data_IF_538975206862
#
_entry.id   IF_538975206862
#
_cell.length_a   1.000
_cell.length_b   1.000
_cell.length_c   1.000
_cell.angle_alpha   90.00
_cell.angle_beta   90.00
_cell.angle_gamma   90.00
#
_symmetry.space_group_name_H-M   'P 1'
#
loop_
_entity.id
_entity.type
_entity.pdbx_description
1 polymer ?
#
# COMPACT_ATOMS: atom_id res chain seq x y z
N UNK A 1 31.20 -17.18 23.48
CA UNK A 1 30.08 -15.97 23.84
C UNK A 1 29.56 -15.52 22.86
N UNK A 2 28.02 -15.66 22.43
CA UNK A 2 27.05 -14.84 21.72
C UNK A 2 27.18 -13.75 22.00
N UNK A 3 27.87 -12.74 21.14
CA UNK A 3 28.14 -11.78 20.27
C UNK A 3 26.32 -10.76 21.26
N UNK A 4 26.20 -10.00 21.89
CA UNK A 4 25.30 -9.04 21.54
C UNK A 4 24.66 -8.60 20.53
N UNK A 5 23.52 -8.55 20.13
CA UNK A 5 23.44 -8.18 18.97
C UNK A 5 23.40 -6.64 18.48
N UNK A 6 23.71 -6.00 17.69
CA UNK A 6 24.26 -4.87 17.78
C UNK A 6 23.55 -3.96 17.28
N UNK A 7 23.32 -2.92 18.39
CA UNK A 7 22.40 -1.77 19.21
C UNK A 7 21.65 -1.10 18.15
N UNK A 8 21.03 -0.31 17.38
CA UNK A 8 20.24 0.90 16.69
C UNK A 8 20.44 1.94 17.60
N UNK A 9 20.91 2.21 18.73
CA UNK A 9 20.78 3.23 19.44
C UNK A 9 21.70 4.42 18.78
N UNK A 10 22.77 4.07 18.17
CA UNK A 10 23.57 5.39 17.46
C UNK A 10 23.06 5.61 15.74
N UNK A 11 22.48 4.64 15.50
CA UNK A 11 21.76 4.60 13.73
C UNK A 11 21.12 5.84 13.34
N UNK A 12 21.92 6.76 12.67
CA UNK A 12 20.96 8.00 11.98
C UNK A 12 19.74 7.20 11.04
N UNK A 13 18.26 7.10 11.38
CA UNK A 13 17.58 6.58 11.06
C UNK A 13 16.58 7.44 9.88
N UNK A 14 17.12 8.83 9.74
CA UNK A 14 16.45 10.06 8.98
C UNK A 14 16.56 9.87 7.51
N UNK A 15 17.59 8.71 6.76
CA UNK A 15 17.26 8.58 5.41
C UNK A 15 16.41 7.81 5.41
N UNK A 16 15.80 6.73 5.72
CA UNK A 16 14.84 6.14 5.78
C UNK A 16 13.83 6.37 5.92
N UNK A 17 13.21 7.37 7.18
CA UNK A 17 12.45 8.15 7.37
C UNK A 17 11.42 9.04 6.68
N UNK A 18 12.79 9.60 6.12
CA UNK A 18 12.59 10.76 4.49
C UNK A 18 11.61 10.25 3.48
N UNK A 19 12.21 8.69 3.46
CA UNK A 19 11.05 8.00 2.65
C UNK A 19 10.35 7.35 3.00
N UNK A 20 10.00 6.60 3.61
CA UNK A 20 8.92 6.25 4.61
C UNK A 20 7.91 6.94 4.47
N UNK A 21 8.32 8.56 4.61
CA UNK A 21 7.37 9.33 5.01
C UNK A 21 7.65 10.66 3.55
N UNK A 22 7.60 10.41 2.62
CA UNK A 22 7.82 11.10 1.35
C UNK A 22 6.34 11.19 1.02
N UNK A 23 5.90 12.36 0.61
CA UNK A 23 4.81 12.97 0.46
C UNK A 23 5.27 13.02 -1.40
N UNK A 24 5.01 12.39 -2.61
CA UNK A 24 5.32 12.82 -3.99
C UNK A 24 4.36 13.77 -4.36
N UNK A 25 4.46 14.60 -5.26
CA UNK A 25 3.68 15.61 -5.99
C UNK A 25 2.34 15.20 -6.25
N UNK A 26 1.60 15.65 -5.74
CA UNK A 26 0.08 14.99 -6.45
C UNK A 26 0.02 14.94 -8.18
N UNK A 27 -0.41 14.24 -8.91
CA UNK A 27 -0.38 14.26 -10.13
C UNK A 27 -0.65 15.13 -10.63
N UNK A 28 -0.44 15.64 -11.67
CA UNK A 28 -1.12 16.77 -12.30
C UNK A 28 -2.69 15.81 -13.00
N UNK A 29 -3.89 15.99 -12.45
CA UNK A 29 -5.03 15.35 -13.32
C UNK A 29 -4.99 15.56 -15.15
N UNK A 30 -4.15 15.36 -15.57
CA UNK A 30 -4.52 15.64 -16.86
C UNK A 30 -5.46 14.72 -17.45
N UNK A 31 -6.65 14.59 -17.91
CA UNK A 31 -8.49 13.74 -18.16
C UNK A 31 -7.10 13.38 -19.47
N UNK A 32 -6.42 12.33 -19.62
CA UNK A 32 -5.91 11.40 -20.97
C UNK A 32 -6.85 10.38 -20.50
N UNK A 33 -7.97 11.08 -21.61
CA UNK A 33 -8.52 10.13 -22.24
C UNK A 33 -7.16 9.40 -22.92
N UNK A 34 -6.85 8.00 -22.24
CA UNK A 34 -6.53 7.45 -22.97
C UNK A 34 -7.21 6.19 -23.43
N UNK A 35 -7.57 6.29 -24.72
CA UNK A 35 -8.84 5.64 -25.40
C UNK A 35 -8.09 4.27 -25.40
N UNK A 36 -8.71 3.32 -24.27
CA UNK A 36 -8.30 1.98 -24.80
C UNK A 36 -8.75 1.81 -26.03
N UNK A 37 -7.85 1.31 -27.18
CA UNK A 37 -8.04 0.53 -27.84
C UNK A 37 -8.40 -0.53 -28.31
N UNK A 38 -10.08 -0.83 -27.93
CA UNK A 38 -10.54 -1.81 -28.42
C UNK A 38 -10.59 -2.45 -29.18
N UNK A 39 -10.03 -3.99 -28.89
CA UNK A 39 -9.81 -5.17 -30.29
C UNK A 39 -10.15 -6.62 -29.89
N UNK A 40 -11.07 -6.88 -31.07
CA UNK A 40 -11.69 -8.25 -31.03
C UNK A 40 -11.05 -9.18 -31.86
N UNK A 41 -11.36 -10.53 -32.12
CA UNK A 41 -10.47 -11.46 -33.06
C UNK A 41 -10.28 -12.19 -33.00
N UNK A 42 -10.37 -13.64 -33.90
CA UNK A 42 -9.45 -14.60 -33.53
C UNK A 42 -7.88 -14.96 -33.53
N UNK A 43 -7.82 -15.44 -32.17
CA UNK A 43 -6.93 -15.83 -32.25
C UNK A 43 -6.30 -17.34 -31.50
N UNK A 44 -5.20 -18.02 -31.95
CA UNK A 44 -4.84 -18.90 -31.23
C UNK A 44 -3.93 -19.10 -30.12
N UNK A 45 -4.40 -19.57 -29.14
CA UNK A 45 -4.36 -19.81 -27.57
C UNK A 45 -3.54 -21.15 -27.43
N UNK A 46 -2.55 -20.71 -26.23
CA UNK A 46 -2.14 -22.46 -25.47
C UNK A 46 -2.82 -22.58 -24.11
N UNK A 47 -2.35 -23.40 -24.19
CA UNK A 47 -2.79 -24.16 -22.43
C UNK A 47 -2.42 -23.09 -21.17
N UNK A 48 -3.19 -22.56 -20.79
CA UNK A 48 -2.74 -21.29 -19.70
C UNK A 48 -1.58 -21.94 -19.02
N UNK A 49 -0.20 -21.00 -18.85
CA UNK A 49 0.72 -21.78 -17.54
C UNK A 49 1.64 -22.15 -18.15
N UNK A 50 1.87 -21.96 -19.71
CA UNK A 50 2.36 -22.47 -20.72
C UNK A 50 2.78 -21.51 -21.66
N UNK A 51 4.09 -22.06 -21.71
CA UNK A 51 5.34 -21.23 -22.86
C UNK A 51 5.62 -21.89 -24.15
N UNK A 52 5.49 -22.99 -24.12
CA UNK A 52 5.77 -23.82 -25.52
C UNK A 52 4.51 -24.86 -26.00
N UNK A 53 4.38 -24.77 -26.73
CA UNK A 53 3.14 -26.23 -27.52
C UNK A 53 3.86 -27.67 -27.18
N UNK A 54 3.33 -28.92 -26.89
CA UNK A 54 3.42 -29.70 -27.32
C UNK A 54 2.47 -30.60 -27.36
N UNK A 55 2.99 -31.89 -28.16
CA UNK A 55 1.48 -32.97 -28.77
C UNK A 55 0.20 -33.36 -28.10
N UNK A 56 0.45 -32.91 -26.86
CA UNK A 56 -0.91 -33.10 -26.32
C UNK A 56 -1.50 -31.66 -25.88
N UNK A 57 -0.60 -30.95 -25.91
CA UNK A 57 -1.11 -28.89 -25.70
C UNK A 57 -1.26 -28.68 -26.64
N UNK A 58 -2.05 -28.75 -27.85
CA UNK A 58 -1.83 -27.92 -29.23
C UNK A 58 -2.63 -26.44 -29.05
N UNK A 59 -2.74 -25.70 -30.07
CA UNK A 59 -2.68 -24.44 -30.20
C UNK A 59 -4.20 -24.48 -29.82
N UNK A 60 -5.43 -23.75 -29.69
CA UNK A 60 -6.64 -23.41 -29.75
C UNK A 60 -7.31 -22.37 -30.36
N UNK A 61 -8.27 -22.24 -31.19
CA UNK A 61 -9.00 -21.28 -31.68
C UNK A 61 -9.19 -20.61 -30.91
N UNK A 62 -9.39 -19.41 -30.49
CA UNK A 62 -10.48 -18.69 -29.27
C UNK A 62 -10.60 -17.03 -29.91
N UNK A 63 -11.81 -16.63 -29.61
CA UNK A 63 -12.17 -15.05 -29.97
C UNK A 63 -12.31 -14.24 -28.21
N UNK A 64 -11.20 -13.55 -28.98
CA UNK A 64 -10.92 -12.59 -27.82
C UNK A 64 -11.43 -11.25 -27.99
N UNK A 65 -11.32 -10.52 -27.27
CA UNK A 65 -12.22 -9.12 -27.10
C UNK A 65 -11.02 -8.26 -25.52
N UNK A 66 -10.19 -7.36 -26.22
CA UNK A 66 -9.95 -6.46 -25.02
C UNK A 66 -10.55 -5.29 -25.31
N UNK A 67 -11.33 -4.60 -23.83
CA UNK A 67 -12.17 -3.83 -23.68
C UNK A 67 -11.94 -3.58 -22.22
N UNK A 68 -12.02 -2.16 -21.80
CA UNK A 68 -11.99 -1.45 -20.01
C UNK A 68 -11.04 -2.18 -19.34
N UNK A 69 -10.30 -2.27 -19.82
CA UNK A 69 -8.98 -2.48 -19.16
C UNK A 69 -9.15 -4.26 -19.13
N UNK A 70 -9.35 -5.12 -19.74
CA UNK A 70 -10.43 -6.36 -19.48
C UNK A 70 -9.72 -7.15 -20.77
N UNK A 71 -8.66 -8.43 -20.41
CA UNK A 71 -9.19 -9.13 -22.05
C UNK A 71 -9.90 -10.15 -21.72
N UNK A 72 -10.77 -10.51 -22.38
CA UNK A 72 -11.54 -11.99 -22.04
C UNK A 72 -11.05 -12.53 -23.61
N UNK A 73 -11.03 -13.87 -23.48
CA UNK A 73 -11.79 -14.83 -24.64
C UNK A 73 -12.66 -15.66 -24.05
N UNK A 74 -14.02 -16.31 -25.44
CA UNK A 74 -14.28 -16.70 -25.78
C UNK A 74 -14.45 -18.03 -26.38
N UNK A 75 -15.45 -19.37 -26.15
CA UNK A 75 -15.51 -20.49 -27.35
C UNK A 75 -15.51 -19.62 -28.57
N UNK A 76 -16.23 -19.03 -29.21
CA UNK A 76 -16.36 -18.10 -30.14
C UNK A 76 -17.10 -17.20 -30.37
N UNK A 77 -17.31 -16.66 -31.48
CA UNK A 77 -17.96 -15.23 -31.27
C UNK A 77 -19.20 -15.33 -30.62
N UNK A 78 -19.95 -16.16 -30.84
CA UNK A 78 -21.21 -16.20 -30.59
C UNK A 78 -21.52 -16.62 -28.69
N UNK A 79 -20.65 -16.82 -28.22
CA UNK A 79 -20.65 -17.31 -26.75
C UNK A 79 -21.26 -16.19 -25.90
N UNK A 80 -22.34 -16.36 -24.87
CA UNK A 80 -22.47 -14.94 -23.95
C UNK A 80 -21.37 -14.86 -22.95
N UNK A 81 -21.21 -16.32 -22.39
CA UNK A 81 -19.91 -16.23 -21.21
C UNK A 81 -18.94 -16.31 -21.68
N UNK A 82 -17.64 -15.50 -21.31
CA UNK A 82 -16.44 -15.97 -21.63
C UNK A 82 -15.73 -16.77 -20.97
N UNK A 83 -14.81 -17.69 -21.67
CA UNK A 83 -14.07 -18.70 -20.57
C UNK A 83 -12.88 -18.02 -19.49
N UNK A 84 -12.38 -16.65 -19.83
CA UNK A 84 -11.23 -16.29 -19.31
C UNK A 84 -11.64 -14.86 -18.89
N UNK A 85 -11.33 -14.01 -18.38
CA UNK A 85 -11.12 -13.04 -17.83
C UNK A 85 -9.99 -12.74 -17.46
N UNK A 86 -9.12 -11.69 -17.74
CA UNK A 86 -7.37 -11.28 -17.46
C UNK A 86 -7.79 -9.65 -17.62
N UNK A 87 -7.48 -9.29 -16.19
CA UNK A 87 -7.22 -7.95 -15.78
C UNK A 87 -6.17 -7.29 -16.49
N UNK A 88 -5.79 -6.28 -17.42
CA UNK A 88 -4.46 -5.78 -17.79
C UNK A 88 -3.35 -4.90 -17.46
N UNK A 89 -4.54 -4.06 -16.52
CA UNK A 89 -3.91 -2.80 -15.33
C UNK A 89 -2.64 -3.34 -14.93
N UNK A 90 -1.40 -3.17 -15.18
CA UNK A 90 -0.21 -3.17 -14.49
C UNK A 90 0.62 -4.44 -15.26
N UNK A 91 -0.05 -4.61 -16.09
CA UNK A 91 0.56 -6.31 -16.85
C UNK A 91 1.50 -6.12 -17.70
N UNK A 92 1.86 -6.87 -18.74
CA UNK A 92 3.41 -6.27 -19.50
C UNK A 92 2.90 -7.59 -20.86
N UNK A 93 3.22 -7.10 -21.71
CA UNK A 93 2.69 -7.34 -23.28
C UNK A 93 4.18 -7.39 -24.02
N UNK A 94 4.73 -8.65 -24.12
CA UNK A 94 5.57 -9.07 -25.02
C UNK A 94 5.72 -10.16 -26.62
N UNK A 95 6.30 -9.18 -27.60
CA UNK A 95 6.62 -9.99 -28.52
C UNK A 95 7.35 -11.39 -28.33
N UNK A 96 7.05 -12.84 -28.73
CA UNK A 96 8.03 -14.04 -28.21
C UNK A 96 8.85 -14.03 -29.50
N UNK A 97 10.18 -14.74 -29.45
CA UNK A 97 10.91 -14.65 -29.98
C UNK A 97 10.99 -17.01 -30.72
N UNK A 98 10.80 -16.80 -31.79
CA UNK A 98 11.13 -18.06 -32.39
C UNK A 98 11.43 -19.26 -32.06
N UNK A 99 13.13 -18.86 -31.33
CA UNK A 99 13.72 -19.63 -30.64
C UNK A 99 13.31 -20.34 -29.12
N UNK A 100 12.68 -19.52 -28.79
CA UNK A 100 12.09 -19.80 -27.22
C UNK A 100 11.07 -21.15 -27.42
N UNK A 101 10.62 -21.34 -28.72
CA UNK A 101 9.21 -22.80 -28.50
C UNK A 101 9.39 -23.73 -29.46
N UNK A 102 10.76 -24.00 -30.46
CA UNK A 102 11.06 -25.32 -31.03
C UNK A 102 10.78 -26.58 -30.20
N UNK A 103 10.33 -27.44 -30.31
CA UNK A 103 10.62 -28.87 -31.02
C UNK A 103 9.84 -28.82 -31.86
N UNK A 104 10.57 -29.50 -33.48
CA UNK A 104 9.92 -30.02 -34.55
C UNK A 104 8.52 -30.09 -34.44
N UNK A 105 8.03 -29.18 -35.63
CA UNK A 105 6.86 -29.20 -36.42
C UNK A 105 7.27 -28.85 -37.94
N UNK A 106 7.76 -29.84 -38.21
CA UNK A 106 7.88 -29.57 -39.77
C UNK A 106 7.38 -28.69 -40.79
N UNK A 107 7.80 -27.52 -40.94
CA UNK A 107 7.00 -26.35 -41.96
C UNK A 107 7.23 -25.27 -41.65
N UNK A 108 8.47 -24.34 -42.80
CA UNK A 108 7.88 -22.92 -42.28
C UNK A 108 8.26 -22.30 -41.39
N UNK A 109 9.70 -21.62 -41.69
CA UNK A 109 10.30 -20.10 -40.98
C UNK A 109 9.18 -19.28 -40.57
N UNK A 110 7.79 -19.18 -41.36
CA UNK A 110 7.10 -17.98 -41.71
C UNK A 110 6.06 -18.15 -40.52
N UNK A 111 5.44 -19.02 -39.76
CA UNK A 111 4.45 -18.53 -38.46
C UNK A 111 5.08 -18.15 -37.08
N UNK A 112 5.82 -18.02 -36.84
CA UNK A 112 6.55 -17.83 -35.38
C UNK A 112 6.31 -16.01 -35.25
N UNK A 113 6.71 -15.03 -36.13
CA UNK A 113 6.99 -13.53 -36.40
C UNK A 113 5.54 -13.59 -35.85
N UNK A 114 4.21 -13.79 -35.16
CA UNK A 114 3.33 -13.29 -34.97
C UNK A 114 2.65 -13.53 -33.34
N UNK A 115 3.75 -14.02 -32.46
CA UNK A 115 3.22 -14.44 -30.99
C UNK A 115 3.14 -13.61 -29.66
N UNK A 116 2.36 -13.63 -28.87
CA UNK A 116 2.33 -12.43 -28.02
C UNK A 116 1.93 -13.02 -26.74
N UNK A 117 3.18 -12.80 -25.84
CA UNK A 117 2.58 -13.11 -24.11
C UNK A 117 2.19 -12.07 -23.70
N UNK A 118 1.06 -12.53 -22.88
CA UNK A 118 0.61 -11.56 -22.20
C UNK A 118 0.64 -11.60 -20.71
N UNK A 119 0.75 -11.20 -20.14
CA UNK A 119 1.48 -11.01 -18.79
C UNK A 119 0.09 -9.93 -18.05
N UNK A 120 -0.49 -10.16 -16.76
CA UNK A 120 -1.75 -9.77 -16.09
C UNK A 120 -0.48 -9.04 -14.91
N UNK A 121 0.80 -9.36 -14.41
CA UNK A 121 1.43 -8.77 -13.53
C UNK A 121 1.03 -9.69 -12.34
N UNK A 122 -0.11 -10.13 -12.15
CA UNK A 122 -0.24 -10.84 -11.05
C UNK A 122 -0.55 -12.67 -11.28
N UNK A 123 0.26 -13.04 -11.75
CA UNK A 123 0.69 -14.98 -12.07
C UNK A 123 -0.16 -15.52 -12.98
N UNK A 124 -1.18 -14.75 -13.89
CA UNK A 124 -1.80 -15.17 -15.19
C UNK A 124 -0.87 -15.01 -16.11
N UNK A 125 -0.09 -15.99 -17.22
CA UNK A 125 -0.02 -15.29 -18.10
C UNK A 125 -0.40 -16.32 -19.21
N UNK A 126 -0.51 -15.95 -20.36
CA UNK A 126 -1.02 -15.93 -21.63
C UNK A 126 -0.60 -15.98 -23.02
N UNK A 127 -0.09 -17.35 -23.64
CA UNK A 127 0.85 -17.04 -24.74
C UNK A 127 -0.49 -17.28 -26.21
N UNK A 128 -0.71 -16.28 -26.82
CA UNK A 128 -1.11 -16.33 -28.11
C UNK A 128 -0.66 -16.33 -29.70
N UNK A 129 -0.99 -17.00 -30.60
CA UNK A 129 -0.64 -16.97 -32.17
C UNK A 129 -1.22 -16.26 -32.56
N UNK A 130 -0.94 -14.97 -33.17
CA UNK A 130 -1.50 -14.18 -34.32
C UNK A 130 -1.49 -14.64 -35.72
N UNK A 131 -2.36 -14.31 -36.95
CA UNK A 131 -1.91 -14.87 -38.32
C UNK A 131 -1.03 -14.40 -38.79
N UNK A 132 -0.50 -13.22 -38.45
CA UNK A 132 0.64 -12.40 -39.10
C UNK A 132 1.45 -11.75 -38.45
N UNK A 133 2.17 -11.31 -38.34
CA UNK A 133 3.49 -10.00 -37.64
C UNK A 133 2.92 -8.70 -37.39
N UNK A 134 2.12 -8.38 -38.59
CA UNK A 134 1.39 -7.22 -38.69
C UNK A 134 0.03 -7.39 -38.14
N UNK A 135 -0.21 -8.72 -37.77
CA UNK A 135 -1.45 -9.12 -36.85
C UNK A 135 -0.97 -8.93 -35.06
N UNK A 136 -0.38 -9.32 -35.08
CA UNK A 136 0.55 -9.54 -33.57
C UNK A 136 1.17 -8.08 -33.49
N UNK A 137 1.53 -6.93 -34.07
CA UNK A 137 2.11 -5.97 -33.74
C UNK A 137 0.72 -4.83 -33.35
N UNK A 138 -0.69 -5.33 -34.17
CA UNK A 138 -1.45 -4.61 -33.82
C UNK A 138 -2.47 -4.83 -32.44
N UNK A 139 -2.42 -6.01 -32.24
CA UNK A 139 -3.15 -6.50 -30.89
C UNK A 139 -1.72 -6.45 -29.63
N UNK A 140 -0.97 -6.36 -29.63
CA UNK A 140 0.35 -5.71 -29.39
C UNK A 140 0.07 -4.43 -28.42
N UNK A 141 -0.23 -3.68 -29.62
CA UNK A 141 -0.51 -1.88 -29.64
C UNK A 141 -1.65 -1.72 -28.67
N UNK A 142 -2.65 -2.45 -29.19
CA UNK A 142 -4.41 -2.49 -28.62
C UNK A 142 -3.67 -2.92 -26.72
N UNK A 143 -3.36 -4.18 -26.94
CA UNK A 143 -3.12 -4.60 -25.60
C UNK A 143 -2.45 -4.20 -24.74
N UNK A 144 -1.36 -3.33 -24.61
CA UNK A 144 -0.52 -2.13 -24.67
C UNK A 144 -1.49 -1.39 -24.16
N UNK A 145 -2.56 -0.68 -24.77
CA UNK A 145 -3.16 0.62 -23.92
C UNK A 145 -4.00 0.21 -23.07
N UNK A 146 -4.39 -1.14 -22.73
CA UNK A 146 -5.24 -1.56 -21.96
C UNK A 146 -4.19 -1.96 -20.48
N UNK A 147 -2.40 -2.07 -20.40
CA UNK A 147 -1.90 -2.42 -19.60
C UNK A 147 -1.28 -1.08 -18.88
N UNK A 148 -1.46 0.07 -19.76
CA UNK A 148 -1.25 1.27 -18.58
C UNK A 148 -1.98 1.24 -17.56
N UNK A 149 -0.85 1.65 -16.23
CA UNK A 149 -1.46 1.63 -15.06
C UNK A 149 -1.73 3.32 -14.95
N UNK A 150 -2.69 3.40 -15.20
CA UNK A 150 -3.33 5.30 -14.95
C UNK A 150 -2.99 4.81 -12.67
N UNK A 151 -1.63 5.15 -12.57
CA UNK A 151 -2.02 5.65 -11.41
C UNK A 151 -2.80 6.79 -10.80
N UNK A 152 -3.30 7.75 -11.83
CA UNK A 152 -4.14 8.61 -11.62
C UNK A 152 -5.44 8.22 -11.44
N UNK A 153 -6.14 6.76 -12.11
CA UNK A 153 -7.05 6.22 -11.60
C UNK A 153 -7.30 5.56 -10.44
N UNK A 154 -6.31 5.54 -9.48
CA UNK A 154 -6.31 5.00 -8.26
C UNK A 154 -6.37 6.38 -7.36
N UNK A 155 -6.36 7.12 -7.95
CA UNK A 155 -6.50 8.57 -7.28
C UNK A 155 -7.94 8.56 -7.02
N UNK A 156 -8.72 8.19 -6.01
CA UNK A 156 -9.92 8.44 -5.69
C UNK A 156 -10.78 10.17 -6.67
N UNK A 157 -11.61 10.02 -7.45
CA UNK A 157 -11.60 10.99 -8.12
C UNK A 157 -13.04 11.70 -7.06
N UNK A 158 -12.67 12.67 -6.69
CA UNK A 158 -14.32 13.21 -6.00
C UNK A 158 -14.75 14.04 -6.75
N UNK A 159 -16.41 13.40 -7.10
CA UNK A 159 -17.11 13.85 -7.62
C UNK A 159 -18.65 14.03 -7.07
N UNK A 160 -19.48 15.28 -7.30
CA UNK A 160 -18.96 16.80 -7.92
C UNK A 160 -17.89 17.52 -7.42
N UNK A 161 -17.24 18.77 -8.45
CA UNK A 161 -16.17 19.56 -8.09
C UNK A 161 -17.51 20.28 -7.01
N UNK A 162 -16.79 20.90 -5.75
CA UNK A 162 -17.64 21.85 -4.98
C UNK A 162 -18.12 23.27 -5.74
N UNK A 163 -18.95 23.12 -5.77
CA UNK A 163 -19.84 24.45 -6.43
C UNK A 163 -19.22 25.82 -6.05
N UNK A 164 -18.70 25.71 -4.80
CA UNK A 164 -18.44 26.74 -4.22
C UNK A 164 -16.66 26.42 -3.88
N UNK A 165 -15.44 26.98 -4.42
CA UNK A 165 -14.35 26.69 -3.90
C UNK A 165 -14.17 27.82 -3.08
N UNK A 166 -14.13 28.61 -2.81
CA UNK A 166 -13.86 29.67 -1.50
C UNK A 166 -14.56 28.98 -0.03
N UNK A 167 -15.01 28.44 -0.08
CA UNK A 167 -16.00 27.51 1.34
C UNK A 167 -14.76 26.64 1.87
N UNK A 168 -13.14 26.27 0.74
CA UNK A 168 -12.87 25.03 1.41
C UNK A 168 -11.41 25.56 2.05
N UNK A 169 -10.87 26.64 1.36
CA UNK A 169 -9.26 26.77 1.55
C UNK A 169 -9.31 27.72 3.29
N UNK A 170 -10.47 27.65 3.97
CA UNK A 170 -10.33 27.47 5.44
C UNK A 170 -10.59 26.30 6.07
N UNK A 171 -10.75 25.17 5.78
CA UNK A 171 -10.70 23.85 6.17
C UNK A 171 -9.34 23.47 6.19
N UNK A 172 -9.08 22.50 7.64
CA UNK A 172 -8.03 21.70 7.72
C UNK A 172 -8.46 20.35 7.71
N UNK A 173 -7.80 19.45 7.06
CA UNK A 173 -8.02 17.73 6.94
C UNK A 173 -6.98 17.24 7.85
N UNK A 174 -7.04 17.00 9.28
CA UNK A 174 -6.17 16.00 10.15
C UNK A 174 -6.61 15.19 10.07
N UNK A 175 -5.74 13.83 9.62
CA UNK A 175 -5.69 12.26 10.24
C UNK A 175 -4.57 12.24 11.12
N UNK A 176 -5.61 11.46 12.10
CA UNK A 176 -4.29 11.00 13.97
C UNK A 176 -4.36 9.88 14.07
N UNK A 177 -3.64 8.87 13.06
CA UNK A 177 -3.36 7.88 12.99
C UNK A 177 -2.20 6.70 13.76
N UNK A 178 -2.19 5.48 14.30
CA UNK A 178 -1.43 5.26 15.18
C UNK A 178 0.04 5.36 15.01
N UNK A 179 0.39 4.92 13.47
CA UNK A 179 1.91 5.08 12.79
C UNK A 179 1.99 6.32 12.90
N UNK A 180 1.14 6.70 11.60
CA UNK A 180 1.29 8.06 11.41
C UNK A 180 0.15 9.12 11.47
N UNK A 181 0.62 10.79 11.31
CA UNK A 181 -0.28 11.61 10.53
C UNK A 181 -0.50 11.83 9.86
N UNK A 182 -0.97 12.45 8.90
CA UNK A 182 -1.29 12.97 7.71
C UNK A 182 -2.54 14.44 7.79
N UNK A 183 -2.01 15.33 7.20
CA UNK A 183 -2.86 16.67 7.55
C UNK A 183 -2.46 17.61 6.05
N UNK A 184 -3.17 18.62 5.47
CA UNK A 184 -3.70 19.31 4.82
C UNK A 184 -4.73 20.14 4.79
N UNK A 185 -4.20 21.72 4.16
CA UNK A 185 -5.21 22.61 4.00
C UNK A 185 -6.33 21.93 3.05
N UNK A 186 -7.57 21.71 2.64
CA UNK A 186 -8.49 21.18 1.80
C UNK A 186 -8.33 22.66 0.70
N UNK A 187 -8.35 22.43 -0.53
CA UNK A 187 -7.89 22.51 -1.67
C UNK A 187 -9.14 22.64 -2.90
N UNK A 188 -9.01 23.52 -3.91
CA UNK A 188 -10.05 23.11 -4.58
C UNK A 188 -9.88 22.62 -5.88
N UNK A 189 -8.61 21.53 -5.61
CA UNK A 189 -8.23 20.23 -6.27
C UNK A 189 -8.06 19.06 -5.73
N UNK A 190 -8.15 17.65 -6.15
CA UNK A 190 -7.63 16.87 -5.33
C UNK A 190 -5.91 17.08 -5.03
N UNK A 191 -5.41 16.45 -3.61
CA UNK A 191 -4.34 16.99 -3.53
C UNK A 191 -3.76 15.94 -2.20
N UNK A 192 -2.71 15.32 -2.26
CA UNK A 192 -2.07 14.79 -1.24
C UNK A 192 -1.72 15.75 -0.01
N UNK A 193 -1.97 14.96 0.99
CA UNK A 193 -1.80 15.43 2.44
C UNK A 193 -0.49 16.27 2.71
N UNK A 194 -0.02 17.57 2.85
CA UNK A 194 0.84 18.80 2.96
C UNK A 194 2.01 18.04 3.96
N UNK A 195 1.40 17.31 4.98
CA UNK A 195 1.99 16.81 6.28
C UNK A 195 2.02 15.55 6.33
N UNK A 196 3.07 14.61 6.18
CA UNK A 196 3.01 13.37 6.71
C UNK A 196 4.01 13.09 7.69
N UNK A 197 3.60 11.73 8.77
CA UNK A 197 5.12 12.18 9.70
C UNK A 197 4.71 11.04 10.42
N UNK A 198 5.66 10.51 11.30
CA UNK A 198 5.32 8.74 12.10
C UNK A 198 5.00 9.60 13.33
N UNK A 199 4.19 8.94 14.03
CA UNK A 199 2.96 9.72 15.54
C UNK A 199 4.04 8.88 16.43
N UNK A 200 5.19 9.80 16.56
CA UNK A 200 6.28 9.12 17.35
C UNK A 200 6.25 10.58 18.34
N UNK A 201 6.82 10.46 19.76
CA UNK A 201 7.31 11.55 20.85
C UNK A 201 8.55 11.12 21.08
N UNK A 202 9.66 12.15 20.78
CA UNK A 202 10.67 11.53 22.25
C UNK A 202 10.58 12.84 23.74
N UNK A 203 10.55 12.63 24.92
CA UNK A 203 10.62 13.20 26.29
C UNK A 203 11.88 13.57 26.28
N UNK A 204 12.33 14.71 26.32
CA UNK A 204 13.43 14.68 27.56
C UNK A 204 13.64 14.09 28.62
N UNK A 205 14.58 13.79 29.16
CA UNK A 205 14.64 12.54 30.76
C UNK A 205 14.19 14.41 31.67
N UNK A 206 15.17 15.46 31.63
CA UNK A 206 15.43 16.37 32.30
C UNK A 206 14.35 17.18 32.16
N UNK A 207 14.58 17.88 31.07
CA UNK A 207 13.70 18.92 30.90
C UNK A 207 11.91 18.89 30.93
N UNK A 208 11.77 17.56 30.32
CA UNK A 208 10.45 17.01 30.06
C UNK A 208 10.54 17.74 28.26
N UNK A 209 10.48 18.70 27.89
CA UNK A 209 10.70 19.39 26.56
C UNK A 209 10.44 17.73 25.61
N UNK A 210 9.52 18.02 24.74
CA UNK A 210 8.74 17.24 23.86
C UNK A 210 9.29 17.63 22.06
N UNK A 211 9.74 16.45 21.28
CA UNK A 211 9.91 16.51 20.02
C UNK A 211 9.27 15.44 19.45
N UNK A 212 9.02 15.86 18.56
CA UNK A 212 7.83 15.09 17.73
C UNK A 212 8.24 15.03 16.16
N UNK A 213 7.95 13.44 15.58
CA UNK A 213 7.75 12.98 13.67
C UNK A 213 9.61 12.58 14.00
N UNK A 214 10.08 12.52 12.79
CA UNK A 214 11.30 11.97 12.39
C UNK A 214 12.43 13.09 13.06
N UNK A 215 12.25 13.90 13.40
CA UNK A 215 13.39 14.27 14.66
C UNK A 215 13.61 13.79 16.21
N UNK A 216 12.08 12.83 16.37
CA UNK A 216 12.48 12.22 17.57
C UNK A 216 13.15 11.68 17.56
N UNK A 217 13.00 10.96 16.30
CA UNK A 217 14.42 9.55 16.06
C UNK A 217 15.10 9.83 16.30
N UNK A 218 16.49 11.00 15.92
CA UNK A 218 17.32 11.46 15.73
C UNK A 218 18.43 10.75 17.33
N UNK A 219 19.60 9.88 16.72
CA UNK A 219 20.51 9.50 17.83
C UNK A 219 20.65 10.62 18.95
N UNK A 220 21.22 11.23 18.89
CA UNK A 220 21.13 13.06 19.99
C UNK A 220 19.95 12.96 20.48
N UNK A 221 18.55 13.25 19.90
CA UNK A 221 17.75 13.26 20.73
C UNK A 221 17.61 11.88 21.55
N UNK A 222 17.41 10.92 21.07
CA UNK A 222 16.95 9.78 21.52
C UNK A 222 18.30 9.13 23.10
N UNK A 223 19.16 9.72 22.93
CA UNK A 223 20.30 9.76 23.93
C UNK A 223 19.96 10.25 24.94
N UNK A 224 19.54 11.00 25.04
CA UNK A 224 18.70 12.13 26.39
C UNK A 224 17.12 12.17 26.41
N UNK A 225 16.19 11.48 25.26
CA UNK A 225 15.02 11.38 25.93
C UNK A 225 14.76 9.73 26.16
N UNK A 226 12.99 9.78 26.40
CA UNK A 226 12.35 8.42 26.45
C UNK A 226 11.10 8.58 24.89
N UNK A 227 11.25 7.53 24.26
CA UNK A 227 10.60 7.42 23.11
C UNK A 227 9.00 6.94 23.70
N UNK A 228 7.92 7.60 23.36
CA UNK A 228 6.66 7.14 23.21
C UNK A 228 6.34 7.02 21.85
N UNK A 229 4.81 6.29 21.62
CA UNK A 229 3.51 6.12 20.60
C UNK A 229 2.63 6.32 21.00
N UNK A 230 1.86 7.71 21.16
CA UNK A 230 0.80 8.52 22.03
C UNK A 230 -0.56 7.79 21.68
N UNK A 231 -0.50 7.23 20.75
CA UNK A 231 -1.73 6.73 19.70
C UNK A 231 -1.38 5.15 19.67
N UNK A 232 -1.64 4.32 20.30
CA UNK A 232 -1.89 2.78 20.80
C UNK A 232 -2.54 2.40 20.93
N UNK A 233 -3.05 1.14 20.29
CA UNK A 233 -4.45 -0.18 20.78
C UNK A 233 -3.69 0.15 22.58
N UNK A 234 -4.56 0.17 23.13
CA UNK A 234 -4.80 0.45 24.85
C UNK A 234 -4.29 -1.32 25.27
N UNK A 235 -3.69 -1.65 26.39
CA UNK A 235 -3.63 -3.26 26.90
C UNK A 235 -5.28 -3.55 27.56
N UNK A 236 -6.08 -2.88 27.67
CA UNK A 236 -7.18 -2.70 28.34
C UNK A 236 -8.47 -3.17 26.73
N UNK A 237 -8.79 -4.46 27.41
CA UNK A 237 -9.96 -4.82 26.32
C UNK A 237 -11.47 -3.90 26.85
N UNK A 238 -11.82 -3.81 26.03
CA UNK A 238 -13.60 -2.59 26.31
C UNK A 238 -14.23 -4.41 26.37
N UNK A 239 -15.00 -4.41 27.72
CA UNK A 239 -16.29 -5.27 27.57
C UNK A 239 -17.25 -4.93 26.99
N UNK A 240 -17.69 -3.92 26.21
CA UNK A 240 -18.65 -3.66 25.47
C UNK A 240 -18.14 -3.93 23.96
N UNK A 241 -17.36 -3.61 23.74
CA UNK A 241 -16.88 -3.97 22.45
C UNK A 241 -16.12 -5.01 21.87
N UNK A 242 -15.45 -6.00 23.18
CA UNK A 242 -15.01 -7.54 23.19
C UNK A 242 -12.75 -6.90 22.36
N UNK A 243 -12.81 -5.70 22.40
CA UNK A 243 -11.89 -5.39 21.55
C UNK A 243 -10.40 -4.35 22.27
N UNK A 244 -10.03 -4.33 21.89
CA UNK A 244 -8.62 -3.09 22.42
C UNK A 244 -9.14 -1.85 22.10
N UNK A 245 -9.40 -0.75 23.08
CA UNK A 245 -10.03 0.74 22.99
C UNK A 245 -8.60 1.19 22.23
N UNK A 246 -8.05 2.54 21.84
CA UNK A 246 -6.83 3.28 21.68
C UNK A 246 -6.88 4.01 23.42
N UNK A 247 -5.83 3.89 23.30
CA UNK A 247 -5.38 4.88 24.49
C UNK A 247 -4.73 5.86 23.96
N UNK A 248 -5.43 7.06 24.47
CA UNK A 248 -4.82 8.50 24.01
C UNK A 248 -4.54 9.55 25.11
N UNK A 249 -2.78 9.68 24.92
CA UNK A 249 -2.91 10.53 25.76
C UNK A 249 -2.85 11.88 25.31
N UNK A 250 -4.08 12.38 25.61
CA UNK A 250 -4.91 13.77 25.61
C UNK A 250 -3.18 14.98 25.92
N UNK A 251 -2.32 14.67 26.45
CA UNK A 251 -1.53 16.27 26.81
C UNK A 251 -0.69 15.97 25.22
N UNK A 252 0.10 15.03 25.40
CA UNK A 252 0.53 14.42 24.01
C UNK A 252 -0.35 14.84 22.68
N UNK A 253 -1.48 14.45 22.58
CA UNK A 253 -1.84 15.06 21.39
C UNK A 253 -2.48 16.60 20.90
N UNK A 254 -2.55 17.16 21.79
CA UNK A 254 -2.21 18.54 21.97
C UNK A 254 -1.28 18.65 21.47
N UNK A 255 0.20 18.48 21.84
CA UNK A 255 1.76 18.81 21.33
C UNK A 255 1.50 18.55 20.05
N UNK A 256 0.95 17.36 19.54
CA UNK A 256 1.25 16.86 18.28
C UNK A 256 0.11 17.44 16.67
N UNK A 257 -1.17 18.19 17.78
CA UNK A 257 -1.81 18.80 17.06
C UNK A 257 -0.72 20.30 16.51
N UNK A 258 -0.22 20.63 17.71
CA UNK A 258 0.59 21.49 17.31
C UNK A 258 2.17 21.80 17.02
N UNK A 259 2.43 20.49 16.63
CA UNK A 259 3.56 20.35 15.51
C UNK A 259 2.78 20.27 14.38
N UNK A 260 1.89 19.96 14.06
CA UNK A 260 1.11 20.08 12.38
C UNK A 260 0.26 20.99 12.31
N UNK A 261 0.22 21.96 12.80
CA UNK A 261 -0.28 23.09 12.73
C UNK A 261 1.12 24.21 11.77
N UNK A 262 2.06 24.02 12.69
CA UNK A 262 3.26 24.50 12.85
C UNK A 262 3.86 23.85 11.06
N UNK A 263 4.20 22.67 11.07
CA UNK A 263 4.82 22.16 9.71
C UNK A 263 4.32 22.71 8.87
N UNK A 264 2.40 22.48 8.88
CA UNK A 264 1.49 23.48 8.08
C UNK A 264 1.73 24.75 7.63
N UNK A 265 2.37 25.59 8.40
CA UNK A 265 2.73 27.17 8.60
C UNK A 265 1.54 27.73 8.27
N UNK A 266 0.22 27.25 9.94
CA UNK A 266 -0.81 27.67 9.60
C UNK A 266 -1.36 28.41 11.10
N UNK A 267 -1.82 29.06 11.27
CA UNK A 267 -2.38 29.51 12.43
C UNK A 267 -3.81 29.04 12.69
N UNK A 268 -3.77 28.18 13.40
CA UNK A 268 -5.48 27.60 13.62
C UNK A 268 -6.44 28.23 14.08
N UNK A 269 -6.62 29.50 14.37
CA UNK A 269 -7.84 30.38 14.61
C UNK A 269 -8.26 30.50 13.50
N UNK A 270 -7.54 30.68 12.22
CA UNK A 270 -8.10 31.04 11.06
C UNK A 270 -8.98 29.90 10.12
N UNK A 271 -8.89 28.84 10.71
CA UNK A 271 -9.45 27.62 10.15
C UNK A 271 -10.52 26.93 10.65
N UNK A 272 -11.30 26.13 9.89
CA UNK A 272 -12.41 25.15 10.51
C UNK A 272 -11.52 23.44 10.42
N UNK A 273 -11.50 22.67 11.30
CA UNK A 273 -11.02 21.62 11.56
C UNK A 273 -11.75 20.57 11.17
N UNK A 274 -11.07 19.49 10.30
CA UNK A 274 -12.18 18.18 9.62
C UNK A 274 -11.03 17.28 10.55
N UNK A 275 -11.47 16.48 11.86
CA UNK A 275 -10.74 15.68 12.40
C UNK A 275 -11.01 14.65 11.73
N UNK A 276 -10.29 13.25 11.46
CA UNK A 276 -10.10 12.13 10.93
C UNK A 276 -10.05 11.50 12.69
N UNK A 277 -11.21 10.33 12.93
CA UNK A 277 -10.99 10.06 14.34
C UNK A 277 -11.47 8.51 14.47
N UNK A 278 -11.18 7.23 14.99
CA UNK A 278 -11.03 5.80 15.43
C UNK A 278 -12.72 6.03 15.96
N UNK A 279 -13.51 4.59 15.47
CA UNK A 279 -14.62 4.02 16.11
C UNK A 279 -15.21 4.22 17.26
N UNK A 280 -13.94 3.58 17.94
CA UNK A 280 -13.72 3.75 19.46
C UNK A 280 -12.84 4.69 20.21
N UNK A 281 -13.25 6.14 20.04
CA UNK A 281 -13.27 7.06 20.71
C UNK A 281 -14.26 7.09 21.91
N UNK A 282 -13.79 7.32 22.94
CA UNK A 282 -14.93 7.67 24.27
C UNK A 282 -15.35 8.93 24.17
N UNK A 283 -16.67 9.40 25.23
CA UNK A 283 -17.05 10.44 24.48
C UNK A 283 -16.22 11.79 25.61
N UNK A 284 -15.35 10.97 26.79
CA UNK A 284 -14.99 11.90 27.43
C UNK A 284 -13.46 12.24 26.57
N UNK A 285 -13.03 11.30 25.79
CA UNK A 285 -11.57 11.75 25.33
C UNK A 285 -11.77 12.61 23.88
N UNK A 286 -13.40 12.11 23.41
CA UNK A 286 -14.11 13.27 21.96
C UNK A 286 -14.04 14.64 22.99
N UNK A 287 -14.49 14.77 24.15
CA UNK A 287 -14.89 16.20 24.77
C UNK A 287 -13.46 16.77 25.00
N UNK A 288 -12.65 16.44 25.43
CA UNK A 288 -11.19 16.41 25.74
C UNK A 288 -10.69 17.24 24.43
N UNK A 289 -10.39 16.66 23.73
CA UNK A 289 -9.77 16.65 22.36
C UNK A 289 -10.85 18.47 21.92
N UNK A 290 -12.06 18.40 21.70
CA UNK A 290 -12.89 19.75 21.11
C UNK A 290 -12.31 20.39 22.20
N UNK A 291 -12.08 20.59 23.64
CA UNK A 291 -11.82 21.48 24.30
C UNK A 291 -10.01 21.84 24.22
N UNK A 292 -9.46 21.51 23.93
CA UNK A 292 -8.19 21.91 23.02
C UNK A 292 -7.95 22.08 21.88
N UNK A 293 -8.80 21.78 21.15
CA UNK A 293 -8.90 22.47 19.68
C UNK A 293 -9.57 23.84 20.07
N UNK A 294 -11.04 24.07 20.71
CA UNK A 294 -11.46 25.55 21.38
C UNK A 294 -10.84 26.54 21.89
N UNK A 295 -10.06 25.81 23.16
CA UNK A 295 -10.05 26.95 24.32
C UNK A 295 -8.42 27.12 24.17
N UNK A 296 -7.53 25.66 24.08
CA UNK A 296 -6.11 25.98 23.58
C UNK A 296 -5.58 26.92 21.97
N UNK A 297 -6.64 26.40 21.41
CA UNK A 297 -6.13 26.42 19.63
C UNK A 297 -7.27 27.47 19.05
N UNK A 298 -7.91 27.83 19.55
CA UNK A 298 -9.02 28.93 19.32
C UNK A 298 -9.58 28.76 17.58
N UNK A 299 -9.84 27.34 17.50
CA UNK A 299 -9.79 27.12 16.02
C UNK A 299 -11.70 27.50 15.80
N UNK A 300 -12.16 27.78 14.73
CA UNK A 300 -13.81 28.47 14.06
C UNK A 300 -14.93 27.17 14.59
N UNK A 301 -14.47 26.22 14.37
CA UNK A 301 -15.32 25.08 13.98
C UNK A 301 -14.39 23.35 14.02
N UNK A 302 -15.02 22.51 15.02
CA UNK A 302 -14.79 21.43 14.42
C UNK A 302 -15.10 19.72 14.31
N UNK A 303 -15.45 19.25 13.13
CA UNK A 303 -16.16 18.26 12.69
C UNK A 303 -15.27 17.08 12.98
N UNK A 304 -15.52 16.01 13.96
CA UNK A 304 -15.12 14.82 13.71
C UNK A 304 -15.57 13.60 13.38
N UNK A 305 -15.05 12.92 12.72
CA UNK A 305 -15.48 11.98 11.45
C UNK A 305 -15.12 10.84 11.58
N UNK A 306 -15.39 10.06 11.45
CA UNK A 306 -15.17 7.79 11.41
C UNK A 306 -14.29 8.47 10.40
N UNK A 307 -12.93 7.49 10.69
CA UNK A 307 -12.01 7.23 9.42
C UNK A 307 -12.91 6.51 8.07
N UNK A 308 -13.55 5.12 8.63
CA UNK A 308 -13.77 4.79 7.43
C UNK A 308 -15.72 5.50 6.73
N UNK A 309 -15.66 6.27 7.39
CA UNK A 309 -17.10 7.16 6.85
C UNK A 309 -16.20 7.97 5.44
N UNK A 310 -15.04 8.68 6.28
CA UNK A 310 -14.03 9.78 5.59
C UNK A 310 -13.62 8.69 4.03
N UNK A 311 -13.28 7.68 4.46
CA UNK A 311 -12.94 6.80 3.24
C UNK A 311 -13.85 7.02 2.32
N UNK A 312 -14.85 6.28 2.87
CA UNK A 312 -16.33 5.82 1.77
C UNK A 312 -16.57 7.19 0.92
N UNK A 313 -16.42 8.30 1.64
CA UNK A 313 -16.75 9.34 1.22
C UNK A 313 -15.89 10.19 0.17
N UNK A 314 -14.39 9.83 0.18
CA UNK A 314 -13.52 9.97 -0.67
C UNK A 314 -14.03 8.91 -1.68
N UNK A 315 -14.57 7.77 -1.97
CA UNK A 315 -14.49 6.95 -3.46
C UNK A 315 -15.98 7.31 -3.60
N UNK A 316 -16.60 8.61 -3.23
CA UNK A 316 -18.28 8.81 -3.68
C UNK A 316 -19.04 8.09 -3.48
N UNK A 317 -19.22 7.46 -2.43
CA UNK A 317 -19.98 6.64 -2.37
C UNK A 317 -20.55 7.18 -0.15
N UNK A 318 -21.83 6.73 -0.28
CA UNK A 318 -22.31 6.77 1.31
C UNK A 318 -23.27 5.29 1.74
N UNK A 319 -22.89 4.56 1.00
CA UNK A 319 -23.36 3.39 1.20
C UNK A 319 -22.13 2.22 0.89
N UNK A 320 -22.11 1.26 2.07
CA UNK A 320 -21.20 -0.22 1.29
C UNK A 320 -20.35 -0.11 2.64
N UNK A 321 -19.33 -1.21 2.35
CA UNK A 321 -18.82 -1.71 3.60
C UNK A 321 -17.25 -1.91 3.31
N UNK A 322 -16.79 -1.09 4.49
CA UNK A 322 -15.03 -0.64 4.58
C UNK A 322 -14.72 -1.85 5.00
N UNK A 323 -13.27 -2.00 4.57
CA UNK A 323 -12.13 -3.05 5.27
C UNK A 323 -11.49 -2.05 5.42
N UNK A 324 -11.13 -1.80 6.43
CA UNK A 324 -10.30 -0.72 7.19
C UNK A 324 -9.21 -1.64 7.55
N UNK A 325 -7.60 -1.56 7.11
CA UNK A 325 -6.54 -2.34 7.30
C UNK A 325 -5.54 -1.77 7.87
N UNK A 326 -5.55 -1.26 8.82
CA UNK A 326 -4.23 -0.14 9.78
C UNK A 326 -3.38 -1.13 10.53
N UNK A 327 -3.37 -0.42 11.47
CA UNK A 327 -2.92 -1.79 13.13
C UNK A 327 -3.50 -2.52 13.43
N UNK A 328 -4.93 -2.84 13.34
CA UNK A 328 -5.94 -3.76 13.52
C UNK A 328 -6.85 -3.38 11.64
N UNK A 329 -7.71 -4.71 12.01
CA UNK A 329 -8.77 -5.04 10.54
C UNK A 329 -10.06 -4.39 11.22
N UNK A 330 -10.77 -3.26 10.96
CA UNK A 330 -12.29 -3.18 10.91
C UNK A 330 -13.26 -3.07 9.81
N UNK A 331 -13.63 -4.11 9.77
CA UNK A 331 -15.02 -4.15 8.97
C UNK A 331 -16.34 -3.60 8.99
N UNK A 332 -16.55 -2.28 8.31
CA UNK A 332 -17.68 -1.50 9.09
C UNK A 332 -18.73 -1.33 8.08
N UNK A 333 -19.56 -1.84 8.06
CA UNK A 333 -21.18 -1.96 6.25
C UNK A 333 -21.70 -0.26 6.87
N UNK A 334 -22.20 0.38 6.48
CA UNK A 334 -22.46 1.74 6.00
C UNK A 334 -23.19 2.24 5.47
N UNK A 335 -24.78 2.36 5.77
CA UNK A 335 -25.84 3.03 4.60
C UNK A 335 -26.48 4.05 4.90
N UNK A 336 -25.95 4.82 3.72
CA UNK A 336 -26.55 6.12 3.78
C UNK A 336 -25.70 7.48 4.78
N UNK A 337 -24.04 6.71 5.13
CA UNK A 337 -23.67 7.49 5.79
C UNK A 337 -23.66 6.96 7.10
N UNK A 338 -24.93 6.43 7.47
CA UNK A 338 -25.23 5.54 8.96
C UNK A 338 -24.44 3.97 9.29
N UNK A 339 -23.52 4.25 10.56
CA UNK A 339 -22.93 2.79 10.18
C UNK A 339 -23.84 1.64 10.98
N UNK A 340 -24.31 0.76 10.34
CA UNK A 340 -24.73 -0.56 10.83
C UNK A 340 -23.79 -1.36 11.86
N UNK A 341 -24.01 -0.77 13.07
CA UNK A 341 -23.53 -1.63 14.28
C UNK A 341 -23.71 -2.70 14.70
N UNK A 342 -24.33 -3.46 14.18
CA UNK A 342 -24.92 -5.01 14.51
C UNK A 342 -23.70 -5.57 13.42
N UNK A 343 -23.41 -5.05 12.40
CA UNK A 343 -22.93 -5.78 11.18
C UNK A 343 -21.43 -5.17 11.41
N UNK A 344 -20.70 -4.19 12.44
CA UNK A 344 -18.97 -4.05 12.78
C UNK A 344 -18.95 -5.55 12.66
N UNK A 345 -17.52 -5.59 12.08
CA UNK A 345 -16.62 -6.69 12.36
C UNK A 345 -15.31 -5.59 12.78
N UNK A 346 -14.36 -6.86 13.93
CA UNK A 346 -13.30 -6.19 14.15
C UNK A 346 -12.39 -7.56 14.82
N UNK A 347 -11.17 -7.10 14.54
CA UNK A 347 -10.25 -8.29 14.61
C UNK A 347 -9.29 -7.44 14.63
N UNK A 348 -8.36 -8.55 15.96
CA UNK A 348 -7.46 -7.93 16.51
C UNK A 348 -6.09 -7.80 15.51
N UNK A 349 -5.96 -8.08 14.68
CA UNK A 349 -5.27 -8.64 13.00
C UNK A 349 -5.17 -7.03 11.94
N UNK A 350 -3.84 -6.99 11.97
CA UNK A 350 -3.30 -5.81 11.20
C UNK A 350 -1.99 -5.90 11.27
N UNK A 351 -1.61 -4.36 10.85
CA UNK A 351 -0.07 -3.99 10.77
C UNK A 351 0.99 -4.34 11.88
N UNK A 352 0.84 -4.07 12.82
CA UNK A 352 1.33 -4.44 14.14
C UNK A 352 1.38 -6.36 14.24
N UNK A 353 0.34 -6.78 13.83
CA UNK A 353 0.79 -8.51 13.72
C UNK A 353 2.09 -9.19 12.64
N UNK A 354 1.63 -8.50 11.64
CA UNK A 354 2.18 -8.13 10.62
C UNK A 354 4.05 -8.20 10.92
N UNK A 355 4.47 -7.13 11.52
CA UNK A 355 5.43 -6.55 11.68
C UNK A 355 5.67 -7.55 12.59
N UNK A 356 4.88 -7.52 13.73
CA UNK A 356 5.58 -8.81 15.01
C UNK A 356 5.88 -10.00 14.22
N UNK A 357 5.13 -10.72 13.50
CA UNK A 357 5.57 -11.76 13.02
C UNK A 357 6.74 -11.63 12.12
N UNK A 358 7.30 -10.78 11.04
CA UNK A 358 8.10 -10.28 10.46
C UNK A 358 9.13 -10.26 11.52
N UNK A 359 9.11 -9.33 12.82
CA UNK A 359 9.97 -9.70 13.88
C UNK A 359 10.33 -10.81 14.33
N UNK A 360 9.41 -11.92 14.27
CA UNK A 360 9.82 -13.05 15.25
C UNK A 360 10.70 -13.91 14.13
N UNK A 361 10.27 -14.08 12.95
CA UNK A 361 10.71 -14.57 12.26
C UNK A 361 12.21 -14.18 11.91
N UNK A 362 12.76 -12.80 11.65
CA UNK A 362 13.84 -12.25 11.98
C UNK A 362 14.56 -13.25 13.15
N UNK A 363 13.98 -12.95 14.43
CA UNK A 363 15.13 -13.30 15.27
C UNK A 363 15.68 -14.78 15.19
N UNK A 364 14.79 -15.60 14.43
CA UNK A 364 14.87 -16.85 14.64
C UNK A 364 16.26 -17.36 13.64
N UNK A 365 16.24 -16.32 12.42
CA UNK A 365 17.28 -16.49 11.69
C UNK A 365 18.21 -15.62 12.05
N UNK A 366 18.64 -15.05 13.41
CA UNK A 366 19.94 -14.25 14.00
C UNK A 366 19.54 -12.59 13.63
N UNK A 367 18.51 -12.25 13.31
CA UNK A 367 18.50 -10.97 12.78
C UNK A 367 17.30 -10.06 13.76
N UNK A 368 18.29 -9.22 14.84
CA UNK A 368 17.59 -8.76 16.19
C UNK A 368 17.37 -7.27 15.68
N UNK A 369 15.79 -7.44 15.54
CA UNK A 369 15.33 -5.78 15.25
C UNK A 369 14.15 -5.94 16.19
N UNK A 370 14.66 -5.67 17.31
CA UNK A 370 13.70 -5.29 19.03
C UNK A 370 13.47 -4.15 19.12
N UNK A 371 14.17 -2.87 19.20
CA UNK A 371 13.57 -1.90 19.14
C UNK A 371 12.96 -1.30 19.01
N UNK A 372 12.09 -0.49 19.23
CA UNK A 372 11.04 0.58 18.21
C UNK A 372 10.87 1.04 17.30
N UNK A 373 12.74 2.20 16.69
CA UNK A 373 12.78 2.62 15.91
C UNK A 373 13.10 1.49 15.20
N UNK A 374 13.44 0.08 15.09
CA UNK A 374 13.86 -1.27 14.25
C UNK A 374 12.64 -1.26 13.61
N UNK A 375 11.32 -1.09 14.23
CA UNK A 375 10.04 -1.30 13.54
C UNK A 375 9.63 -0.02 12.03
N UNK A 376 10.71 0.30 11.70
CA UNK A 376 10.63 0.94 10.59
C UNK A 376 11.66 0.50 9.42
N UNK A 377 12.59 -0.07 10.10
CA UNK A 377 13.17 -1.11 9.18
C UNK A 377 12.56 -2.40 8.49
N UNK A 378 11.84 -2.58 9.75
CA UNK A 378 10.69 -4.00 9.24
C UNK A 378 9.68 -3.82 8.52
N UNK A 379 9.23 -2.30 8.48
CA UNK A 379 7.99 -1.62 7.59
C UNK A 379 8.53 -1.48 6.16
N UNK A 380 9.89 -0.93 6.00
CA UNK A 380 10.44 -1.25 5.07
C UNK A 380 10.78 -2.10 4.25
N UNK A 381 10.96 -3.35 4.97
CA UNK A 381 11.04 -4.92 4.21
C UNK A 381 9.57 -5.24 3.80
N UNK A 382 8.44 -5.05 5.08
CA UNK A 382 7.13 -5.09 4.45
C UNK A 382 6.70 -4.84 2.90
N UNK A 383 6.93 -3.25 3.16
CA UNK A 383 6.44 -2.78 1.78
C UNK A 383 7.63 -2.75 0.11
N UNK A 384 8.57 -2.92 0.97
CA UNK A 384 9.96 -3.38 -0.37
C UNK A 384 9.37 -4.93 -1.18
N UNK A 385 9.12 -5.85 -0.43
CA UNK A 385 9.89 -6.96 -0.63
C UNK A 385 7.97 -8.05 -0.71
N UNK A 386 7.35 -7.58 0.26
CA UNK A 386 6.56 -8.35 0.05
C UNK A 386 5.23 -8.16 -0.17
N UNK A 387 4.69 -9.08 -0.53
CA UNK A 387 3.09 -9.50 -1.36
C UNK A 387 1.95 -9.90 -0.90
N UNK A 388 0.97 -10.13 -1.62
CA UNK A 388 0.10 -10.88 -1.48
C UNK A 388 -0.47 -11.86 -2.78
N UNK A 389 -0.33 -13.15 -1.59
CA UNK A 389 -0.41 -14.31 -2.56
C UNK A 389 -1.90 -14.72 -3.35
N UNK A 390 -2.35 -14.55 -4.39
CA UNK A 390 -3.69 -14.68 -4.59
C UNK A 390 -4.37 -16.18 -4.54
N UNK A 391 -3.37 -16.93 -4.66
CA UNK A 391 -3.58 -18.68 -4.23
C UNK A 391 -2.37 -19.04 -3.35
N UNK A 392 -2.35 -18.87 -1.78
CA UNK A 392 -1.26 -18.94 -1.01
C UNK A 392 -1.10 -20.60 -1.12
N UNK A 393 -1.83 -21.04 -1.26
CA UNK A 393 -1.26 -22.69 -1.24
C UNK A 393 -0.19 -23.14 -2.66
N UNK A 394 -0.65 -22.56 -3.83
CA UNK A 394 0.06 -22.86 -5.13
C UNK A 394 1.17 -21.95 -4.86
N UNK A 395 1.00 -20.83 -4.33
CA UNK A 395 2.21 -19.90 -4.59
C UNK A 395 3.21 -20.71 -3.04
N UNK A 396 3.14 -20.70 -2.12
CA UNK A 396 3.63 -21.91 -1.40
C UNK A 396 4.45 -23.13 -2.21
N UNK A 397 3.78 -23.62 -2.66
CA UNK A 397 4.54 -24.88 -3.65
C UNK A 397 5.46 -24.47 -4.09
N UNK A 398 4.86 -23.58 -5.21
CA UNK A 398 5.89 -22.79 -6.38
C UNK A 398 7.13 -22.33 -5.54
N UNK A 399 6.72 -21.61 -4.69
CA UNK A 399 8.62 -21.28 -3.57
C UNK A 399 9.25 -22.63 -3.04
N UNK A 400 8.43 -23.50 -2.47
CA UNK A 400 9.02 -24.76 -2.28
C UNK A 400 9.78 -24.90 -3.03
N UNK A 401 9.34 -25.31 -4.34
CA UNK A 401 9.91 -26.26 -5.66
C UNK A 401 11.14 -24.72 -6.57
N UNK A 402 10.82 -23.66 -6.15
CA UNK A 402 11.63 -22.86 -7.05
C UNK A 402 12.04 -21.68 -6.26
N UNK A 403 12.92 -21.74 -5.25
CA UNK A 403 13.02 -20.77 -4.48
C UNK A 403 13.65 -19.65 -5.07
N UNK A 404 14.45 -19.31 -6.38
CA UNK A 404 15.22 -18.40 -6.41
C UNK A 404 14.39 -17.30 -7.08
N UNK A 405 13.18 -17.67 -7.83
CA UNK A 405 12.30 -17.00 -8.01
C UNK A 405 11.48 -16.46 -7.26
N UNK A 406 11.38 -16.35 -6.46
CA UNK A 406 10.95 -15.84 -5.14
C UNK A 406 11.84 -14.99 -4.16
N UNK A 407 13.57 -15.27 -4.38
CA UNK A 407 14.52 -14.23 -3.87
C UNK A 407 14.29 -12.67 -4.10
N UNK A 408 14.20 -12.00 -3.11
CA UNK A 408 13.99 -10.67 -3.21
C UNK A 408 15.07 -9.62 -2.09
N UNK A 409 16.20 -9.26 -2.68
CA UNK A 409 16.92 -8.04 -1.77
C UNK A 409 16.60 -7.27 -0.82
N UNK A 410 16.42 -7.06 0.06
CA UNK A 410 15.86 -5.77 0.83
C UNK A 410 17.13 -4.95 0.60
N UNK A 411 17.09 -3.68 0.44
CA UNK A 411 18.09 -2.50 0.40
C UNK A 411 18.47 -1.51 1.64
N UNK A 412 19.09 -2.84 2.64
CA UNK A 412 19.61 -2.84 4.20
C UNK A 412 20.97 -1.77 3.48
N UNK A 413 21.67 -2.01 2.94
CA UNK A 413 23.22 -1.23 2.48
C UNK A 413 22.86 0.16 2.01
N UNK A 414 21.21 0.25 2.02
CA UNK A 414 21.08 1.79 1.46
C UNK A 414 20.87 2.93 2.89
N UNK A 415 20.38 1.63 3.45
CA UNK A 415 20.13 2.22 5.14
C UNK A 415 20.74 2.65 6.37
N UNK A 416 21.89 1.46 6.31
CA UNK A 416 22.94 1.26 7.04
C UNK A 416 24.52 2.13 6.68
N UNK A 417 24.53 2.71 5.52
CA UNK A 417 25.72 3.18 4.21
C UNK A 417 26.83 4.00 5.37
N UNK A 418 26.26 4.26 6.33
CA UNK A 418 27.15 4.70 7.70
C UNK A 418 27.87 4.11 9.18
N UNK A 419 27.36 2.76 9.02
CA UNK A 419 26.97 1.84 10.36
C UNK A 419 28.41 1.13 9.82
N UNK A 420 29.49 0.86 10.48
CA UNK A 420 30.38 -0.08 10.75
C UNK A 420 29.84 -1.36 11.42
N UNK A 421 28.62 -1.27 11.84
CA UNK A 421 27.80 -2.99 12.39
C UNK A 421 27.73 -3.63 11.34
N UNK A 422 27.08 -3.18 10.25
CA UNK A 422 26.37 -4.09 9.02
C UNK A 422 27.32 -4.33 8.00
N UNK A 423 28.68 -4.21 8.35
CA UNK A 423 29.68 -4.99 7.34
C UNK A 423 29.88 -6.46 7.28
N UNK A 424 29.00 -6.84 8.30
CA UNK A 424 28.58 -8.23 8.42
C UNK A 424 26.89 -8.67 7.69
N UNK A 425 26.34 -7.83 7.13
CA UNK A 425 25.14 -7.67 6.39
C UNK A 425 25.84 -7.63 4.84
N UNK A 426 27.22 -6.70 4.93
CA UNK A 426 27.63 -7.10 3.60
C UNK A 426 28.04 -7.97 2.65
N UNK A 427 28.76 -8.75 3.99
CA UNK A 427 29.57 -10.29 3.77
C UNK A 427 28.94 -11.57 4.08
N UNK A 428 27.33 -11.11 4.58
CA UNK A 428 26.55 -12.46 3.87
C UNK A 428 26.42 -12.85 2.28
N UNK A 429 27.43 -13.94 2.23
CA UNK A 429 27.13 -14.54 0.44
C UNK A 429 26.08 -14.58 0.22
N UNK A 430 25.38 -14.49 -1.10
CA UNK A 430 24.77 -14.67 -1.82
C UNK A 430 23.79 -16.12 -1.15
N UNK A 431 24.73 -17.18 -0.57
CA UNK A 431 24.02 -18.52 -0.08
C UNK A 431 22.96 -18.17 0.72
N UNK A 432 23.32 -16.68 1.96
CA UNK A 432 22.76 -16.38 3.05
C UNK A 432 21.16 -15.90 2.40
N UNK A 433 21.22 -15.60 1.96
CA UNK A 433 20.20 -14.51 0.97
C UNK A 433 18.79 -15.53 0.79
N UNK A 434 19.09 -17.12 0.30
CA UNK A 434 17.71 -18.16 0.20
C UNK A 434 16.49 -18.60 0.89
N UNK A 435 16.93 -17.40 1.78
CA UNK A 435 15.35 -18.04 2.71
C UNK A 435 14.68 -16.86 3.36
N UNK A 436 14.66 -16.17 2.40
CA UNK A 436 13.35 -14.94 2.59
C UNK A 436 12.18 -15.33 2.22
N UNK A 437 11.24 -16.45 2.48
CA UNK A 437 9.99 -16.74 2.04
C UNK A 437 9.18 -16.38 3.69
N UNK A 438 8.35 -15.25 3.53
CA UNK A 438 8.02 -15.16 4.34
C UNK A 438 6.50 -15.43 4.14
N UNK A 439 5.72 -16.54 5.41
CA UNK A 439 4.32 -16.77 5.76
C UNK A 439 4.24 -15.50 6.34
N UNK A 440 2.64 -15.04 5.75
CA UNK A 440 2.12 -13.72 6.67
C UNK A 440 0.48 -14.34 6.35
#
# INVERSE_FOLDING_TARGET
>A
MMSKPPSTQGWNPQPLLKRLYYVPDAPKMHRREVPFINIEGYLEKLPSGRKKATFWNAWKRRYFVAKDGILFYYQNNQSEKPNMKLPLIGGKIEIMDPSMISVEDGGRESRSAGMLGIDDGKGHYVVVRCPSRQEAERWKEALESHTYDDFTSQYIQPWPRPTNPTLLRDTLVIDIGSCSVRAGVLASQPTLPQVFFPSVVATNRETKAQIWGIEALMPDIRSTSSISFPIRPSHKISKAYNIRIFSVDLNAVSSLLQKTFNDLKVDPKNYNIQLSVPRVLNPHTQAELLKILFDKYGVKSVNMTHQSILALYAYNATSGIIVDIGERLDVVPVIDGYIVDGGVSRVPYGGYRITDHLRQFLFQKNISLINDIDSYIIRMILESICYCAQHYNTEKQRCTMNPENFEKLAPLAEVFSDDPRFDTFRDMSPQNYREFMLEI
#
